data_IF_362367970606
#
_entry.id   IF_362367970606
#
_cell.length_a   1.000
_cell.length_b   1.000
_cell.length_c   1.000
_cell.angle_alpha   90.00
_cell.angle_beta   90.00
_cell.angle_gamma   90.00
#
_symmetry.space_group_name_H-M   'P 1'
#
loop_
_entity.id
_entity.type
_entity.pdbx_description
1 polymer ?
#
# COMPACT_ATOMS: atom_id res chain seq x y z
N UNK A 1 15.08 -12.06 4.64
CA UNK A 1 14.60 -11.10 4.69
C UNK A 1 14.94 -9.68 5.76
N UNK A 2 14.58 -9.88 7.00
CA UNK A 2 14.20 -8.85 7.76
C UNK A 2 15.89 -8.51 8.21
N UNK A 3 17.24 -8.94 8.33
CA UNK A 3 18.30 -9.38 8.77
C UNK A 3 18.97 -8.23 7.57
N UNK A 4 18.77 -8.43 6.06
CA UNK A 4 19.30 -7.79 5.08
C UNK A 4 18.58 -6.55 5.00
N UNK A 5 17.03 -6.18 5.18
CA UNK A 5 16.31 -4.79 5.35
C UNK A 5 17.26 -4.11 6.59
N UNK A 6 17.70 -5.06 7.31
CA UNK A 6 18.03 -4.56 8.18
C UNK A 6 19.67 -3.53 7.84
N UNK A 7 20.44 -4.38 7.46
CA UNK A 7 21.95 -4.04 6.73
C UNK A 7 21.70 -2.95 5.67
N UNK A 8 20.71 -2.83 4.73
CA UNK A 8 20.09 -1.99 4.05
C UNK A 8 20.57 -0.80 5.18
N UNK A 9 19.22 -0.58 5.50
CA UNK A 9 18.91 0.59 6.38
C UNK A 9 20.21 1.41 6.99
N UNK A 10 21.35 0.02 7.73
CA UNK A 10 22.09 1.00 8.90
C UNK A 10 22.78 1.58 7.61
N UNK A 11 23.49 0.63 6.82
CA UNK A 11 24.87 0.63 5.58
C UNK A 11 24.82 1.66 4.31
N UNK A 12 23.34 1.75 3.97
CA UNK A 12 23.26 1.84 2.50
C UNK A 12 22.14 3.36 2.25
N UNK A 13 21.23 2.92 2.88
CA UNK A 13 19.80 4.12 2.61
C UNK A 13 18.99 3.64 3.65
N UNK A 14 17.96 4.68 3.82
CA UNK A 14 16.71 4.24 4.97
C UNK A 14 15.71 3.24 4.41
N UNK A 15 14.91 2.65 5.16
CA UNK A 15 14.38 1.44 4.36
C UNK A 15 12.89 1.99 4.94
N UNK A 16 11.99 2.52 3.81
CA UNK A 16 10.62 2.78 4.22
C UNK A 16 9.90 1.54 4.00
N UNK A 17 8.74 1.62 4.37
CA UNK A 17 7.26 0.52 4.75
C UNK A 17 5.75 0.97 3.71
N UNK A 18 5.62 0.49 2.70
CA UNK A 18 4.28 1.11 1.70
C UNK A 18 4.05 -0.54 1.66
N UNK A 19 2.22 -0.08 2.11
CA UNK A 19 1.59 -1.13 2.47
C UNK A 19 0.04 -1.00 2.25
N UNK A 20 -0.61 -1.48 1.80
CA UNK A 20 -2.33 -2.06 1.40
C UNK A 20 -2.73 -1.63 3.37
N UNK A 21 -2.00 -2.81 3.96
CA UNK A 21 -2.52 -2.89 5.78
C UNK A 21 -2.22 -2.10 6.58
N UNK A 22 -3.14 -2.26 7.52
CA UNK A 22 -3.07 -0.65 8.68
C UNK A 22 -2.11 -0.57 9.19
N UNK A 23 -1.89 0.55 10.07
CA UNK A 23 -0.85 0.73 10.21
C UNK A 23 -0.38 0.10 11.58
N UNK A 24 -1.22 -0.46 13.02
CA UNK A 24 -1.31 -1.45 13.84
C UNK A 24 -0.01 -2.72 13.23
N UNK A 25 -0.67 -2.97 11.53
CA UNK A 25 0.10 -4.55 11.23
C UNK A 25 1.26 -4.15 10.60
N UNK A 26 1.81 -3.13 10.00
CA UNK A 26 2.86 -2.79 9.41
C UNK A 26 4.27 -2.19 10.43
N UNK A 27 3.69 -1.13 11.87
CA UNK A 27 4.73 -1.21 12.80
C UNK A 27 5.31 -2.06 13.25
N UNK A 28 4.29 -3.54 13.51
CA UNK A 28 5.26 -4.47 14.17
C UNK A 28 6.70 -4.70 13.05
N UNK A 29 6.74 -4.43 11.90
CA UNK A 29 7.15 -5.36 10.77
C UNK A 29 8.36 -4.41 11.29
N UNK A 30 8.28 -2.60 11.04
CA UNK A 30 9.00 -2.18 10.96
C UNK A 30 10.04 -2.37 12.35
N UNK A 31 9.73 -2.33 13.03
CA UNK A 31 10.25 -2.54 14.37
C UNK A 31 11.22 -3.94 14.09
N UNK A 32 10.42 -4.88 13.81
CA UNK A 32 11.29 -6.19 13.65
C UNK A 32 12.75 -5.87 12.67
N UNK A 33 12.39 -4.93 11.73
CA UNK A 33 13.47 -4.70 10.77
C UNK A 33 14.79 -3.66 11.37
N UNK A 34 14.19 -2.64 12.52
CA UNK A 34 14.68 -1.68 13.19
C UNK A 34 14.81 -0.22 12.29
N UNK A 35 14.14 -0.66 10.94
CA UNK A 35 14.46 0.52 9.93
C UNK A 35 14.40 2.06 11.03
N UNK A 36 14.88 3.02 10.19
CA UNK A 36 14.88 4.38 10.24
C UNK A 36 14.08 5.53 9.49
N UNK A 37 13.40 4.80 8.31
CA UNK A 37 12.68 4.96 7.47
C UNK A 37 10.96 5.58 8.35
N UNK A 38 10.20 5.50 6.96
CA UNK A 38 9.08 5.82 7.23
C UNK A 38 8.14 4.56 6.94
N UNK A 39 6.08 4.95 7.21
CA UNK A 39 5.66 3.79 7.18
C UNK A 39 4.48 4.61 6.20
N UNK A 40 4.24 4.05 4.65
CA UNK A 40 2.79 4.77 4.64
C UNK A 40 1.87 3.23 4.19
N UNK A 41 0.93 3.46 4.69
CA UNK A 41 -0.13 2.64 5.53
C UNK A 41 -1.67 2.90 4.49
N UNK A 42 -2.43 1.73 4.40
CA UNK A 42 -3.68 2.17 4.47
C UNK A 42 -3.64 2.34 2.58
N UNK A 43 -3.00 1.94 1.72
CA UNK A 43 -2.55 2.20 0.76
C UNK A 43 -2.38 3.89 0.51
N UNK A 44 -1.76 4.21 1.08
CA UNK A 44 -1.27 5.92 1.57
C UNK A 44 -2.16 6.66 2.29
N UNK A 45 -3.21 6.00 2.96
CA UNK A 45 -3.99 6.99 3.94
C UNK A 45 -3.78 7.23 5.26
N UNK A 46 -2.58 6.33 5.39
CA UNK A 46 -1.83 7.07 7.19
C UNK A 46 -0.13 6.94 6.59
N UNK A 47 0.03 7.67 6.84
CA UNK A 47 1.58 7.79 7.33
C UNK A 47 2.26 8.45 8.31
N UNK A 48 3.12 7.52 8.94
CA UNK A 48 3.44 7.38 10.66
C UNK A 48 5.20 7.61 10.04
N UNK A 49 5.94 8.96 10.99
CA UNK A 49 7.05 8.81 10.93
C UNK A 49 8.38 8.62 12.04
N UNK A 50 8.90 7.84 12.32
CA UNK A 50 9.54 7.67 13.50
C UNK A 50 10.81 8.77 14.50
N UNK A 51 10.79 9.57 13.16
CA UNK A 51 12.48 10.80 13.84
C UNK A 51 11.09 12.01 13.52
N UNK A 52 10.18 11.98 13.02
CA UNK A 52 9.50 13.58 12.79
C UNK A 52 8.48 13.36 14.11
N UNK A 53 9.02 12.91 15.43
CA UNK A 53 8.46 12.94 16.58
C UNK A 53 6.81 11.77 16.89
N UNK A 54 6.63 11.05 16.00
CA UNK A 54 6.19 9.51 16.00
C UNK A 54 4.60 10.18 15.35
N UNK A 55 4.45 11.25 15.04
CA UNK A 55 3.34 11.71 14.41
C UNK A 55 2.42 11.03 13.80
N UNK A 56 1.16 10.57 13.55
CA UNK A 56 0.27 9.17 13.11
C UNK A 56 -0.55 10.70 12.14
N UNK A 57 -0.55 11.01 10.43
CA UNK A 57 -0.85 11.59 9.71
C UNK A 57 -2.12 10.59 8.74
N UNK A 58 -3.40 10.97 9.47
CA UNK A 58 -4.48 10.40 8.09
C UNK A 58 -4.82 11.29 7.11
N UNK A 59 -4.76 11.31 5.85
CA UNK A 59 -4.86 11.98 4.80
C UNK A 59 -6.34 11.41 3.98
N UNK A 60 -7.34 10.77 4.81
CA UNK A 60 -8.47 10.57 4.41
C UNK A 60 -9.75 10.13 5.73
N UNK A 61 -10.92 9.66 5.71
CA UNK A 61 -11.71 9.50 6.27
C UNK A 61 -12.62 8.28 5.64
N UNK A 62 -12.76 7.05 6.13
CA UNK A 62 -13.07 6.24 5.93
C UNK A 62 -14.52 5.64 6.16
N UNK A 63 -14.96 6.84 6.69
CA UNK A 63 -16.07 6.37 7.21
C UNK A 63 -17.21 6.42 6.34
N UNK A 64 -17.20 7.21 4.80
CA UNK A 64 -17.52 7.68 3.86
C UNK A 64 -17.85 5.62 2.97
N UNK A 65 -16.75 5.32 3.03
CA UNK A 65 -16.39 4.10 2.26
C UNK A 65 -17.43 2.87 3.28
N UNK A 66 -17.35 2.77 4.85
CA UNK A 66 -17.63 2.11 5.70
C UNK A 66 -19.34 2.23 5.19
N UNK A 67 -19.95 3.48 4.86
CA UNK A 67 -21.32 3.50 4.75
C UNK A 67 -21.66 2.56 3.41
N UNK A 68 -20.99 3.27 2.78
CA UNK A 68 -21.07 2.49 0.96
C UNK A 68 -21.03 1.11 1.37
N UNK A 69 -20.25 0.44 1.94
CA UNK A 69 -20.10 -0.92 2.60
C UNK A 69 -21.30 -1.60 2.77
N UNK A 70 -21.87 -0.78 4.04
CA UNK A 70 -22.69 -0.99 4.60
C UNK A 70 -24.51 -0.64 3.60
N UNK A 71 -24.14 -0.24 2.60
CA UNK A 71 -25.11 0.25 1.85
C UNK A 71 -24.99 -1.18 0.58
N UNK A 72 -24.29 -1.52 0.42
CA UNK A 72 -23.63 -3.04 -0.70
C UNK A 72 -24.46 -4.22 0.27
N UNK A 73 -24.49 -3.89 1.15
CA UNK A 73 -24.90 -5.39 2.05
C UNK A 73 -26.47 -5.79 1.70
N UNK A 74 -27.40 -3.95 1.41
CA UNK A 74 -28.55 -4.22 1.25
C UNK A 74 -28.60 -4.73 0.12
N UNK A 75 -27.43 -4.86 -1.03
CA UNK A 75 -28.20 -4.68 -2.59
C UNK A 75 -27.36 -6.25 -3.11
N UNK A 76 -26.49 -6.90 -2.18
CA UNK A 76 -25.59 -8.02 -2.66
C UNK A 76 -25.55 -8.85 -1.46
N UNK A 77 -26.65 -10.48 -1.55
CA UNK A 77 -27.35 -11.45 -0.69
C UNK A 77 -25.75 -11.75 -0.39
N UNK A 78 -25.67 -12.35 1.29
CA UNK A 78 -24.35 -12.88 2.16
C UNK A 78 -23.35 -11.82 2.02
N UNK A 79 -23.41 -10.63 1.70
CA UNK A 79 -22.09 -9.49 1.90
C UNK A 79 -22.36 -9.49 3.33
N UNK A 80 -20.82 -9.54 3.85
CA UNK A 80 -20.74 -8.85 4.75
C UNK A 80 -20.18 -7.73 5.36
N UNK A 81 -20.79 -6.39 5.56
CA UNK A 81 -20.32 -5.40 5.98
C UNK A 81 -19.28 -5.17 6.68
N UNK A 82 -19.03 -5.63 7.16
CA UNK A 82 -17.70 -5.55 8.26
C UNK A 82 -16.28 -5.59 7.86
N UNK A 83 -16.56 -6.38 6.81
CA UNK A 83 -15.57 -7.20 6.00
C UNK A 83 -14.00 -7.76 6.63
N UNK A 84 -13.33 -7.27 5.93
CA UNK A 84 -12.21 -8.17 7.00
C UNK A 84 -11.64 -7.57 8.44
N UNK A 85 -11.47 -8.59 8.99
CA UNK A 85 -11.14 -8.62 10.15
C UNK A 85 -10.05 -7.31 10.77
N UNK A 86 -9.36 -6.76 9.80
CA UNK A 86 -8.27 -5.64 10.13
C UNK A 86 -9.24 -4.29 9.90
N UNK A 87 -10.55 -3.84 9.85
CA UNK A 87 -11.34 -2.93 9.64
C UNK A 87 -11.34 -1.90 10.68
N UNK A 88 -11.57 -3.34 11.94
CA UNK A 88 -11.27 -2.52 13.29
C UNK A 88 -10.41 -1.47 13.43
N UNK A 89 -9.34 -1.50 12.31
CA UNK A 89 -8.10 -0.57 13.03
C UNK A 89 -7.80 0.83 11.40
N UNK A 90 -8.45 -0.09 10.72
CA UNK A 90 -8.83 1.04 9.29
C UNK A 90 -9.49 2.39 9.48
N UNK A 91 -8.81 3.59 8.97
CA UNK A 91 -9.33 4.51 9.28
C UNK A 91 -9.73 5.56 8.10
N UNK A 92 -8.84 5.00 6.79
CA UNK A 92 -9.32 5.96 5.73
C UNK A 92 -9.52 5.17 4.46
N UNK A 93 -9.45 3.97 4.59
CA UNK A 93 -10.33 3.06 3.61
C UNK A 93 -11.25 1.79 4.59
N UNK A 94 -11.93 1.30 3.40
CA UNK A 94 -12.86 0.10 3.91
C UNK A 94 -12.62 -1.08 3.23
N UNK A 95 -12.13 -2.45 3.77
CA UNK A 95 -11.99 -3.39 3.07
C UNK A 95 -13.20 -4.40 3.01
N UNK A 96 -13.71 -4.82 2.13
CA UNK A 96 -14.81 -5.95 1.92
C UNK A 96 -13.93 -7.28 1.92
N UNK A 97 -14.66 -8.07 2.01
CA UNK A 97 -13.63 -10.27 1.71
C UNK A 97 -13.54 -9.88 -0.10
N UNK A 98 -12.81 -10.17 -0.40
CA UNK A 98 -12.47 -10.92 -2.13
C UNK A 98 -13.79 -11.80 -2.21
N UNK A 99 -14.44 -11.71 -3.35
CA UNK A 99 -15.50 -12.15 -3.48
C UNK A 99 -15.75 -12.15 -4.51
N UNK A 100 -16.48 -13.26 -5.79
CA UNK A 100 -17.23 -13.04 -7.26
C UNK A 100 -18.16 -11.72 -7.58
N UNK A 101 -18.74 -11.38 -6.21
CA UNK A 101 -19.15 -9.88 -6.53
C UNK A 101 -18.34 -8.66 -6.91
N UNK A 102 -16.93 -8.57 -6.82
CA UNK A 102 -16.48 -7.29 -6.94
C UNK A 102 -17.29 -6.42 -8.31
N UNK A 103 -17.05 -7.20 -9.36
CA UNK A 103 -17.80 -6.29 -10.66
C UNK A 103 -19.63 -5.36 -10.74
N UNK A 104 -20.17 -6.70 -9.49
CA UNK A 104 -21.47 -6.14 -8.85
C UNK A 104 -21.08 -4.61 -8.16
N UNK A 105 -19.92 -5.32 -7.19
CA UNK A 105 -19.79 -3.85 -6.15
C UNK A 105 -19.40 -2.44 -6.91
N UNK A 106 -18.39 -2.84 -8.31
CA UNK A 106 -18.16 -1.34 -8.55
C UNK A 106 -19.21 -1.22 -9.76
N UNK A 107 -19.99 -1.94 -10.09
CA UNK A 107 -21.07 -1.59 -11.15
C UNK A 107 -22.28 -0.62 -9.95
N UNK A 108 -22.40 -1.36 -8.73
CA UNK A 108 -23.55 -0.74 -8.04
C UNK A 108 -22.95 0.78 -7.10
N UNK A 109 -21.76 0.81 -7.26
CA UNK A 109 -20.83 2.13 -6.62
C UNK A 109 -21.27 2.96 -7.34
N UNK A 110 -20.87 2.86 -8.96
CA UNK A 110 -20.57 3.47 -9.93
C UNK A 110 -22.45 4.19 -10.39
N UNK A 111 -23.24 3.58 -9.82
CA UNK A 111 -24.45 4.06 -10.30
C UNK A 111 -25.29 4.29 -9.08
N UNK A 112 -24.81 4.95 -7.97
CA UNK A 112 -25.07 5.20 -6.42
C UNK A 112 -24.66 6.38 -6.51
N UNK A 113 -24.98 7.38 -4.93
CA UNK A 113 -24.36 8.45 -4.05
C UNK A 113 -23.27 7.88 -3.81
N UNK A 114 -22.57 7.24 -4.15
CA UNK A 114 -21.46 6.80 -3.31
C UNK A 114 -20.42 6.71 -4.86
N UNK A 115 -20.50 7.28 -5.79
CA UNK A 115 -19.98 7.37 -7.62
C UNK A 115 -18.60 7.31 -7.41
N UNK A 116 -18.62 8.89 -6.84
CA UNK A 116 -17.34 9.29 -6.11
C UNK A 116 -15.88 8.03 -6.14
N UNK A 117 -16.53 7.18 -5.19
CA UNK A 117 -15.39 6.18 -4.31
C UNK A 117 -14.90 5.30 -5.35
N UNK A 118 -13.78 5.29 -5.19
CA UNK A 118 -13.07 4.03 -6.00
C UNK A 118 -12.96 2.97 -4.89
N UNK A 119 -13.06 1.38 -6.21
CA UNK A 119 -13.34 0.22 -5.76
C UNK A 119 -12.33 -0.62 -6.17
N UNK A 120 -11.23 -0.98 -5.72
CA UNK A 120 -10.39 -1.96 -6.32
C UNK A 120 -10.35 -3.53 -5.56
N UNK A 121 -9.81 -4.16 -6.32
CA UNK A 121 -9.79 -5.33 -5.87
C UNK A 121 -7.90 -5.66 -5.73
N UNK A 122 -7.76 -6.39 -4.79
CA UNK A 122 -6.48 -6.86 -4.55
C UNK A 122 -6.53 -8.72 -4.65
N UNK A 123 -5.39 -9.10 -4.15
CA UNK A 123 -5.09 -10.43 -3.98
C UNK A 123 -5.88 -11.02 -2.83
N UNK A 124 -6.15 -10.32 -1.70
CA UNK A 124 -6.97 -10.51 -0.89
C UNK A 124 -8.31 -10.24 0.06
N UNK A 125 -8.53 -8.91 -0.55
CA UNK A 125 -9.84 -7.83 -0.56
C UNK A 125 -10.35 -7.20 -1.98
N UNK A 126 -11.74 -6.16 -1.70
CA UNK A 126 -11.84 -5.29 -2.60
C UNK A 126 -11.71 -3.74 -1.46
N UNK A 127 -10.91 -3.17 -2.35
CA UNK A 127 -10.62 -1.89 -1.07
C UNK A 127 -12.10 -0.85 -1.63
N UNK A 128 -12.63 0.06 -0.66
CA UNK A 128 -13.42 1.40 -1.13
C UNK A 128 -12.88 2.25 -0.53
N UNK A 129 -12.21 2.97 -0.81
CA UNK A 129 -11.47 4.31 -0.53
C UNK A 129 -12.32 5.85 -1.35
N UNK A 130 -11.92 7.25 -1.34
CA UNK A 130 -11.71 8.06 -1.45
C UNK A 130 -10.83 8.33 -3.06
N UNK A 131 -11.23 9.01 -3.82
CA UNK A 131 -10.52 8.63 -4.68
C UNK A 131 -9.51 9.83 -4.59
N UNK A 132 -8.11 9.35 -5.51
CA UNK A 132 -6.98 9.90 -5.05
C UNK A 132 -5.91 9.20 -4.07
N UNK A 133 -6.38 8.26 -2.97
CA UNK A 133 -6.55 7.65 -2.29
C UNK A 133 -4.85 6.17 -2.83
N UNK A 134 -3.74 6.68 -2.82
CA UNK A 134 -3.08 5.39 -3.10
C UNK A 134 -1.72 5.51 -2.77
N UNK A 135 -0.74 4.85 -2.85
CA UNK A 135 0.51 4.48 -2.21
C UNK A 135 1.59 5.88 -2.55
N UNK A 136 1.34 6.35 -3.72
CA UNK A 136 2.30 8.18 -4.44
C UNK A 136 2.17 8.67 -2.93
N UNK A 137 0.46 8.81 -2.90
CA UNK A 137 -0.23 10.21 -2.00
C UNK A 137 0.81 10.15 -0.73
N UNK A 138 0.47 9.12 -0.29
CA UNK A 138 0.91 9.03 1.14
C UNK A 138 2.62 9.37 0.97
N UNK A 139 3.44 8.09 0.15
CA UNK A 139 4.45 8.51 -0.26
C UNK A 139 5.37 9.65 -0.27
N UNK A 140 4.85 10.35 -1.26
CA UNK A 140 5.10 12.33 -1.39
C UNK A 140 5.11 12.82 -0.12
N UNK A 141 4.22 12.72 0.63
CA UNK A 141 4.11 13.57 1.79
C UNK A 141 4.63 13.30 3.18
N UNK A 142 5.09 11.84 3.01
CA UNK A 142 6.17 11.83 4.00
C UNK A 142 7.51 11.74 3.50
N UNK A 143 7.69 11.63 2.21
CA UNK A 143 9.45 12.47 1.50
C UNK A 143 9.05 14.02 1.21
N UNK A 144 8.41 14.68 0.81
CA UNK A 144 8.13 16.12 1.42
C UNK A 144 8.53 16.73 2.81
N UNK A 145 8.09 16.27 3.86
CA UNK A 145 8.18 16.60 5.28
C UNK A 145 9.93 16.00 5.51
N UNK A 146 10.60 15.13 5.12
CA UNK A 146 12.22 14.81 5.21
C UNK A 146 12.44 15.46 3.77
N UNK A 147 12.89 16.46 3.09
CA UNK A 147 12.78 16.95 2.06
C UNK A 147 13.76 15.71 1.59
N UNK A 148 12.67 14.96 0.85
CA UNK A 148 13.66 13.45 0.09
C UNK A 148 13.18 13.48 -1.49
N UNK A 149 14.34 14.11 -2.01
CA UNK A 149 13.93 14.40 -3.67
C UNK A 149 13.77 12.62 -4.14
N UNK A 150 12.07 12.53 -4.72
CA UNK A 150 11.97 11.15 -5.10
C UNK A 150 12.58 10.82 -6.05
N UNK A 151 13.58 11.67 -6.94
CA UNK A 151 14.20 11.10 -7.72
C UNK A 151 15.33 9.87 -7.47
N UNK A 152 15.24 10.30 -5.57
CA UNK A 152 16.61 9.22 -5.29
C UNK A 152 16.21 8.21 -4.36
N UNK A 153 14.90 8.35 -5.07
CA UNK A 153 14.22 6.52 -4.03
C UNK A 153 14.25 6.05 -5.11
N UNK A 154 14.25 4.38 -4.73
CA UNK A 154 14.15 3.31 -4.80
C UNK A 154 12.93 2.60 -4.54
N UNK A 155 12.07 2.39 -5.19
CA UNK A 155 10.44 1.42 -4.93
C UNK A 155 10.84 -0.03 -5.42
N UNK A 156 9.73 -0.56 -4.17
CA UNK A 156 9.92 -1.76 -4.68
C UNK A 156 8.46 -2.80 -4.54
N UNK A 157 7.82 -3.61 -5.46
CA UNK A 157 6.26 -3.86 -5.23
C UNK A 157 6.59 -4.99 -6.43
N UNK A 158 5.06 -5.57 -6.19
CA UNK A 158 4.68 -6.94 -6.90
C UNK A 158 3.12 -6.48 -7.08
N UNK A 159 2.35 -5.95 -6.91
CA UNK A 159 0.95 -5.79 -7.24
C UNK A 159 0.77 -4.35 -7.69
N UNK A 160 -0.61 -4.00 -8.48
CA UNK A 160 -1.36 -3.23 -9.28
C UNK A 160 -1.11 -1.82 -8.32
N UNK A 161 -1.48 -2.00 -7.12
CA UNK A 161 -1.41 -0.48 -6.36
C UNK A 161 -0.10 -0.53 -5.87
N UNK A 162 0.93 -0.83 -6.52
CA UNK A 162 2.75 -0.12 -6.16
C UNK A 162 2.64 0.58 -7.61
N UNK A 163 1.77 0.54 -8.72
CA UNK A 163 2.23 1.15 -9.91
C UNK A 163 2.29 2.86 -9.66
N UNK A 164 1.32 3.42 -9.13
CA UNK A 164 1.22 4.97 -8.38
C UNK A 164 2.85 5.07 -7.98
N UNK A 165 3.25 4.12 -6.80
CA UNK A 165 4.67 4.98 -6.10
C UNK A 165 5.94 4.61 -7.16
N UNK A 166 5.84 3.93 -8.11
CA UNK A 166 6.85 3.66 -9.70
C UNK A 166 7.01 4.89 -10.02
N UNK A 167 5.79 5.24 -10.23
CA UNK A 167 5.59 6.79 -11.41
C UNK A 167 6.03 7.50 -10.70
N UNK A 168 6.54 7.66 -9.02
CA UNK A 168 6.74 8.74 -8.48
C UNK A 168 8.18 8.51 -8.57
N UNK A 169 8.79 7.53 -8.07
CA UNK A 169 9.98 7.30 -7.87
C UNK A 169 11.05 7.58 -8.39
N UNK A 170 12.67 7.69 -8.32
CA UNK A 170 13.42 7.47 -9.14
C UNK A 170 14.04 6.47 -10.04
N UNK A 171 13.74 5.15 -9.11
CA UNK A 171 13.97 4.16 -9.41
C UNK A 171 12.93 2.59 -9.65
N UNK A 172 12.23 1.95 -10.31
CA UNK A 172 11.70 0.69 -9.58
C UNK A 172 11.80 -0.47 -9.74
N UNK A 173 11.49 -1.25 -9.20
CA UNK A 173 11.79 -2.48 -9.18
C UNK A 173 10.53 -3.21 -8.90
N UNK A 174 10.24 -4.58 -10.45
CA UNK A 174 9.17 -5.57 -10.12
C UNK A 174 9.69 -6.73 -9.29
N UNK A 175 9.45 -7.19 -8.64
CA UNK A 175 9.38 -8.33 -7.34
C UNK A 175 8.69 -9.63 -7.62
N UNK A 176 8.02 -9.26 -8.87
CA UNK A 176 7.01 -10.43 -9.12
C UNK A 176 6.48 -10.15 -10.86
N UNK A 177 6.24 -11.21 -11.63
CA UNK A 177 5.60 -11.30 -12.66
C UNK A 177 4.26 -11.82 -12.61
N UNK A 178 3.63 -11.81 -11.73
CA UNK A 178 2.12 -12.06 -11.61
C UNK A 178 1.07 -11.35 -12.37
N UNK A 179 1.50 -9.77 -12.35
CA UNK A 179 0.44 -8.66 -12.80
C UNK A 179 1.76 -8.12 -13.78
N UNK A 180 1.29 -8.32 -15.17
CA UNK A 180 2.37 -7.71 -16.42
C UNK A 180 2.23 -6.26 -16.74
N UNK A 181 1.23 -5.87 -16.35
CA UNK A 181 1.39 -3.88 -16.42
C UNK A 181 2.34 -3.41 -15.07
N UNK A 182 2.24 -4.21 -13.83
CA UNK A 182 3.31 -4.10 -13.02
C UNK A 182 4.54 -4.45 -13.32
N UNK A 183 4.50 -5.28 -14.51
CA UNK A 183 6.26 -5.51 -14.86
C UNK A 183 6.49 -4.30 -15.84
N UNK A 184 5.40 -3.73 -16.65
CA UNK A 184 5.94 -2.99 -17.30
C UNK A 184 5.48 -1.77 -17.28
N UNK A 185 5.39 -1.21 -15.72
CA UNK A 185 5.35 -0.07 -15.23
C UNK A 185 6.63 0.16 -14.36
N UNK A 186 7.50 -0.99 -14.12
CA UNK A 186 8.80 -0.59 -13.55
C UNK A 186 10.30 -0.94 -14.06
N UNK A 187 11.08 0.06 -13.66
CA UNK A 187 12.05 0.11 -14.81
C UNK A 187 13.06 -0.93 -14.51
N UNK A 188 13.04 -1.93 -13.75
CA UNK A 188 13.56 -3.49 -13.40
C UNK A 188 12.46 -4.22 -13.00
N UNK A 189 13.07 -5.48 -13.04
CA UNK A 189 12.36 -6.73 -12.77
C UNK A 189 13.62 -7.68 -12.03
N UNK A 190 13.32 -8.23 -10.97
CA UNK A 190 14.45 -9.28 -10.33
C UNK A 190 14.14 -10.78 -10.97
N UNK A 191 15.29 -11.25 -11.18
CA UNK A 191 15.72 -12.68 -11.40
C UNK A 191 14.49 -13.80 -10.96
N UNK A 192 14.54 -13.52 -9.25
CA UNK A 192 13.68 -14.18 -8.55
C UNK A 192 12.59 -13.49 -8.38
N UNK A 193 11.70 -14.49 -7.82
CA UNK A 193 9.82 -14.17 -7.78
C UNK A 193 9.59 -13.57 -6.39
N UNK A 194 8.88 -12.67 -5.85
CA UNK A 194 8.35 -12.40 -4.28
C UNK A 194 9.19 -12.28 -3.56
N UNK A 195 9.00 -13.01 -2.37
CA UNK A 195 9.85 -12.93 -1.02
C UNK A 195 11.35 -12.95 -1.62
N UNK A 196 11.82 -13.71 -2.98
CA UNK A 196 13.20 -14.23 -3.19
C UNK A 196 13.69 -12.99 -3.72
N UNK A 197 12.83 -12.54 -4.48
CA UNK A 197 12.91 -10.99 -5.55
C UNK A 197 13.42 -9.87 -4.59
N UNK A 198 12.35 -9.69 -3.50
CA UNK A 198 13.15 -9.07 -2.23
C UNK A 198 14.06 -9.19 -1.86
N UNK A 199 14.83 -10.41 -1.65
CA UNK A 199 15.81 -10.83 -1.22
C UNK A 199 16.94 -10.28 -2.08
N UNK A 200 16.99 -10.70 -3.29
CA UNK A 200 17.93 -10.74 -4.21
C UNK A 200 17.90 -8.91 -4.68
N UNK A 201 16.93 -7.80 -4.16
CA UNK A 201 17.21 -6.77 -4.32
C UNK A 201 18.12 -6.18 -3.08
N UNK A 202 17.56 -6.82 -1.96
CA UNK A 202 18.39 -6.64 -0.71
C UNK A 202 19.97 -6.49 -0.47
N UNK A 203 19.88 -7.64 -1.50
CA UNK A 203 21.76 -8.09 -2.23
C UNK A 203 22.49 -7.84 -2.79
N UNK A 204 21.34 -6.92 -3.94
CA UNK A 204 22.39 -6.38 -4.89
C UNK A 204 22.52 -4.40 -4.29
N UNK A 205 21.75 -4.55 -3.04
CA UNK A 205 21.99 -2.64 -2.85
C UNK A 205 23.17 -2.75 -1.86
N UNK A 206 23.62 -4.36 -0.95
CA UNK A 206 24.46 -4.51 -0.49
C UNK A 206 25.96 -4.48 -1.00
N UNK A 207 25.86 -4.68 -2.39
CA UNK A 207 27.00 -5.14 -3.68
C UNK A 207 27.50 -6.64 -2.88
N UNK A 208 25.83 -8.02 -3.13
CA UNK A 208 26.25 -9.41 -2.56
C UNK A 208 25.75 -9.69 -3.85
#
# INVERSE_FOLDING_TARGET
MVSLAKRVDRDVMPVSLASGRTLPNVTPIMQAIGTSGFIVAENGGMVWDSIQGHGIRSLSDGSRARKAAEWLATKIEGLDPRGIESNRWRETEWCLSNTDSFEQMKSLIADSEWSDLEVVSTGFAVHIANPGLDKSLGLSIAMDQRGIDPKRVIACGDAPNDIPMFDLVGFSVAVSDLYPEVVASADAITEERGKSGSIELLKALLGQ
#
